data_IF_969951424409
#
_entry.id   IF_969951424409
#
_cell.length_a   1.000
_cell.length_b   1.000
_cell.length_c   1.000
_cell.angle_alpha   90.00
_cell.angle_beta   90.00
_cell.angle_gamma   90.00
#
_symmetry.space_group_name_H-M   'P 1'
#
loop_
_entity.id
_entity.type
_entity.pdbx_description
1 polymer ?
#
# COMPACT_ATOMS: atom_id res chain seq x y z
N UNK A 1 -17.34 -13.06 -13.02
CA UNK A 1 -18.07 -13.02 -11.55
C UNK A 1 -18.72 -12.03 -11.17
N UNK A 2 -20.07 -11.81 -10.64
CA UNK A 2 -19.93 -10.32 -10.20
C UNK A 2 -18.93 -9.76 -9.37
N UNK A 3 -18.37 -8.82 -8.78
CA UNK A 3 -17.45 -8.48 -8.37
C UNK A 3 -17.57 -7.59 -6.82
N UNK A 4 -17.21 -7.35 -5.71
CA UNK A 4 -17.26 -6.75 -4.59
C UNK A 4 -17.81 -5.01 -4.93
N UNK A 5 -17.29 -4.56 -6.16
CA UNK A 5 -17.23 -2.99 -6.44
C UNK A 5 -19.06 -3.51 -6.54
N UNK A 6 -19.68 -4.28 -7.55
CA UNK A 6 -21.15 -4.52 -7.91
C UNK A 6 -22.00 -4.62 -7.31
N UNK A 7 -21.45 -5.82 -6.20
CA UNK A 7 -22.34 -6.37 -5.17
C UNK A 7 -22.48 -5.86 -4.21
N UNK A 8 -21.34 -4.61 -3.65
CA UNK A 8 -21.50 -4.49 -2.22
C UNK A 8 -20.99 -5.46 -1.41
N UNK A 9 -20.94 -6.93 -1.75
CA UNK A 9 -20.62 -8.20 -0.47
C UNK A 9 -18.82 -8.12 -0.96
N UNK A 10 -18.18 -8.28 0.06
CA UNK A 10 -16.82 -8.31 0.10
C UNK A 10 -16.29 -9.99 0.90
N UNK A 11 -15.50 -10.67 0.40
CA UNK A 11 -14.74 -11.93 1.05
C UNK A 11 -14.47 -11.82 2.26
N UNK A 12 -14.67 -12.55 3.07
CA UNK A 12 -14.44 -12.74 4.70
C UNK A 12 -13.82 -13.83 4.72
N UNK A 13 -12.58 -14.30 4.73
CA UNK A 13 -11.58 -15.66 4.93
C UNK A 13 -11.88 -15.89 5.99
N UNK A 14 -11.76 -14.99 6.87
CA UNK A 14 -11.74 -15.46 8.13
C UNK A 14 -12.89 -16.36 8.79
N UNK A 15 -14.10 -16.23 8.37
CA UNK A 15 -15.45 -16.81 8.60
C UNK A 15 -15.39 -18.20 7.51
N UNK A 16 -14.62 -17.98 6.33
CA UNK A 16 -14.67 -19.23 5.70
C UNK A 16 -13.96 -20.37 6.54
N UNK A 17 -12.86 -19.79 6.68
CA UNK A 17 -12.20 -20.72 8.00
C UNK A 17 -12.50 -21.00 9.26
N UNK A 18 -13.65 -20.66 9.49
CA UNK A 18 -13.95 -21.25 11.00
C UNK A 18 -14.18 -20.07 11.85
N UNK A 19 -13.63 -18.80 12.10
CA UNK A 19 -13.39 -17.79 12.83
C UNK A 19 -14.71 -17.40 13.16
N UNK A 20 -14.68 -17.17 13.93
CA UNK A 20 -16.34 -16.32 14.41
C UNK A 20 -16.32 -15.26 14.07
N UNK A 21 -17.80 -14.36 13.63
CA UNK A 21 -17.36 -12.56 13.44
C UNK A 21 -16.87 -11.97 14.44
N UNK A 22 -17.41 -12.25 15.67
CA UNK A 22 -17.35 -11.67 16.56
C UNK A 22 -15.62 -11.64 16.88
N UNK A 23 -14.94 -13.06 16.85
CA UNK A 23 -13.46 -12.73 17.10
C UNK A 23 -12.99 -12.34 16.02
N UNK A 24 -13.08 -12.40 15.13
CA UNK A 24 -12.63 -11.17 13.79
C UNK A 24 -12.56 -9.79 13.81
N UNK A 25 -14.25 -9.74 14.46
CA UNK A 25 -14.25 -7.92 14.85
C UNK A 25 -13.33 -7.30 16.27
N UNK A 26 -13.28 -8.31 16.85
CA UNK A 26 -12.49 -7.79 18.29
C UNK A 26 -11.02 -7.89 17.92
N UNK A 27 -10.82 -8.67 16.75
CA UNK A 27 -9.06 -8.64 16.32
C UNK A 27 -9.03 -7.08 15.76
N UNK A 28 -9.92 -6.84 14.66
CA UNK A 28 -10.03 -5.75 14.28
C UNK A 28 -9.58 -4.57 15.36
N UNK A 29 -10.88 -4.48 16.36
CA UNK A 29 -10.55 -3.38 17.04
C UNK A 29 -9.38 -3.29 18.09
N UNK A 30 -8.96 -4.41 18.38
CA UNK A 30 -7.50 -4.69 19.23
C UNK A 30 -6.16 -4.16 18.70
N UNK A 31 -6.17 -4.52 17.08
CA UNK A 31 -5.12 -3.67 16.64
C UNK A 31 -4.88 -2.53 16.55
N UNK A 32 -6.17 -1.89 15.63
CA UNK A 32 -6.25 -0.53 15.56
C UNK A 32 -6.48 -0.08 17.37
N UNK A 33 -6.75 -0.61 18.20
CA UNK A 33 -6.14 0.37 19.77
C UNK A 33 -4.82 -0.07 19.83
N UNK A 34 -4.29 -0.83 19.45
CA UNK A 34 -2.81 -0.86 19.72
C UNK A 34 -1.85 -0.44 18.75
N UNK A 35 -1.97 0.12 17.60
CA UNK A 35 -0.90 0.42 17.19
C UNK A 35 -2.12 2.33 17.07
N UNK A 36 -2.77 2.62 17.35
CA UNK A 36 -3.35 4.08 17.39
C UNK A 36 -2.95 4.55 19.13
N UNK A 37 -3.14 3.77 20.32
CA UNK A 37 -3.31 3.97 21.53
C UNK A 37 -2.90 3.13 22.44
N UNK A 38 -1.78 2.14 21.70
CA UNK A 38 -1.20 1.33 22.55
C UNK A 38 0.37 2.02 23.43
N UNK A 39 1.18 1.46 24.09
CA UNK A 39 2.23 1.77 25.02
C UNK A 39 3.55 2.09 23.37
N UNK A 40 4.18 2.76 24.29
CA UNK A 40 5.41 2.86 23.58
C UNK A 40 6.13 2.63 22.35
N UNK A 41 6.08 1.06 22.64
CA UNK A 41 6.62 -0.03 21.95
C UNK A 41 5.75 -0.53 20.73
N UNK A 42 4.62 -0.03 20.71
CA UNK A 42 3.60 -1.03 20.01
C UNK A 42 2.56 0.30 19.57
N UNK A 43 2.57 1.05 19.60
CA UNK A 43 1.66 2.38 18.92
C UNK A 43 2.65 3.11 17.72
N UNK A 44 1.87 3.72 16.20
CA UNK A 44 2.57 4.20 15.44
C UNK A 44 2.14 5.63 15.48
N UNK A 45 0.51 6.29 16.01
CA UNK A 45 0.02 7.38 15.70
C UNK A 45 0.55 8.16 16.85
N UNK A 46 0.58 9.58 16.87
CA UNK A 46 0.37 10.48 17.68
C UNK A 46 -0.03 11.90 17.79
N UNK A 47 -0.88 12.36 18.34
CA UNK A 47 -1.48 13.41 18.30
C UNK A 47 -0.75 14.33 18.74
N UNK A 48 -0.83 15.56 17.93
CA UNK A 48 -0.20 16.72 18.13
C UNK A 48 -0.99 18.23 18.19
N UNK A 49 -0.74 18.63 19.47
CA UNK A 49 -1.30 19.78 19.73
C UNK A 49 -3.45 19.38 19.98
N UNK A 50 -4.10 20.03 19.66
CA UNK A 50 -5.58 20.11 19.68
C UNK A 50 -5.94 19.25 18.41
N UNK A 51 -5.70 19.13 17.32
CA UNK A 51 -6.53 19.01 16.62
C UNK A 51 -5.57 18.16 15.30
N UNK A 52 -4.17 18.10 15.42
CA UNK A 52 -3.01 17.44 14.26
C UNK A 52 -2.71 15.87 15.13
N UNK A 53 -2.10 14.95 14.23
CA UNK A 53 -1.71 13.89 14.83
C UNK A 53 -0.83 13.44 13.11
N UNK A 54 -0.06 12.18 13.55
CA UNK A 54 0.61 12.02 12.40
C UNK A 54 1.14 10.46 13.19
N UNK A 55 1.89 9.78 11.99
CA UNK A 55 2.26 8.28 12.34
C UNK A 55 3.96 8.48 11.58
N UNK A 56 4.21 7.40 12.72
CA UNK A 56 5.81 7.87 12.61
C UNK A 56 6.39 6.73 12.33
N UNK A 57 7.10 6.69 11.28
CA UNK A 57 7.51 5.77 11.07
C UNK A 57 9.10 5.05 12.24
N UNK A 58 8.80 4.42 12.63
CA UNK A 58 9.55 3.97 13.86
C UNK A 58 11.08 3.57 13.93
N UNK A 59 11.25 2.84 12.39
CA UNK A 59 12.55 2.52 11.97
C UNK A 59 13.24 3.63 12.00
N UNK A 60 13.05 4.99 11.17
CA UNK A 60 13.78 5.83 10.94
C UNK A 60 13.69 7.83 11.46
N UNK A 61 12.53 7.62 12.40
CA UNK A 61 12.18 8.64 13.40
C UNK A 61 11.47 9.90 12.72
N UNK A 62 10.77 9.59 11.08
CA UNK A 62 10.44 10.73 10.26
C UNK A 62 8.94 9.97 10.30
N UNK A 63 8.15 10.84 9.43
CA UNK A 63 6.50 10.77 8.85
C UNK A 63 7.18 10.95 7.53
N UNK A 64 6.19 9.97 7.07
CA UNK A 64 6.62 9.35 5.63
C UNK A 64 4.88 9.55 4.78
N UNK A 65 4.94 10.39 4.01
CA UNK A 65 3.77 10.53 2.98
C UNK A 65 2.57 8.71 3.18
N UNK A 66 3.59 8.10 2.81
CA UNK A 66 3.05 6.59 2.77
C UNK A 66 2.61 6.53 4.25
N UNK A 67 2.97 6.23 5.37
CA UNK A 67 2.40 6.23 6.50
C UNK A 67 0.89 7.35 6.84
N UNK A 68 1.42 8.39 6.62
CA UNK A 68 -0.03 9.46 6.60
C UNK A 68 -1.12 9.18 5.78
N UNK A 69 -0.95 8.38 4.38
CA UNK A 69 -1.82 8.01 3.75
C UNK A 69 -2.36 6.42 4.25
N UNK A 70 -1.88 6.15 4.73
CA UNK A 70 -2.37 4.80 4.85
C UNK A 70 -2.97 4.59 6.41
N UNK A 71 -2.54 5.68 7.63
CA UNK A 71 -3.46 5.73 8.82
C UNK A 71 -4.49 6.84 7.93
N UNK A 72 -5.14 7.74 7.29
CA UNK A 72 -5.87 8.23 6.65
C UNK A 72 -7.02 6.91 6.40
N UNK A 73 -6.71 6.36 4.94
CA UNK A 73 -7.15 4.83 4.61
C UNK A 73 -7.61 3.92 6.28
N UNK A 74 -7.00 3.57 6.81
CA UNK A 74 -7.13 3.20 8.47
C UNK A 74 -8.40 3.88 8.67
N UNK A 75 -7.75 4.91 9.26
CA UNK A 75 -9.07 5.74 9.81
C UNK A 75 -10.42 6.07 8.74
N UNK A 76 -10.65 6.40 7.72
CA UNK A 76 -11.44 5.67 7.12
C UNK A 76 -12.20 4.45 6.92
N UNK A 77 -11.84 3.58 6.93
CA UNK A 77 -12.26 2.22 6.58
C UNK A 77 -13.12 2.00 8.66
N UNK A 78 -12.74 2.32 9.60
CA UNK A 78 -12.63 2.10 10.70
C UNK A 78 -13.67 3.32 11.07
N UNK A 79 -13.90 4.24 10.57
CA UNK A 79 -15.02 4.93 10.86
C UNK A 79 -14.27 6.03 11.60
N UNK A 80 -13.28 6.38 12.00
CA UNK A 80 -13.15 7.89 12.77
C UNK A 80 -12.55 8.64 12.21
N UNK A 81 -13.34 8.95 11.57
CA UNK A 81 -13.53 10.84 10.92
C UNK A 81 -12.39 11.74 11.91
N UNK A 82 -12.52 11.72 13.73
CA UNK A 82 -11.26 12.62 14.04
C UNK A 82 -9.80 12.06 13.79
N UNK A 83 -9.59 11.16 13.86
CA UNK A 83 -8.38 10.67 13.16
C UNK A 83 -7.76 10.91 11.55
N UNK A 84 -8.85 10.79 10.88
CA UNK A 84 -8.53 10.99 9.19
C UNK A 84 -8.81 12.68 9.45
N UNK A 85 -9.14 13.53 10.23
CA UNK A 85 -8.85 15.01 9.91
C UNK A 85 -8.03 15.25 10.84
N UNK A 86 -7.34 15.08 11.48
CA UNK A 86 -6.02 15.04 12.76
C UNK A 86 -4.50 14.50 11.92
N UNK A 87 -4.72 13.72 10.88
CA UNK A 87 -3.75 13.20 10.22
C UNK A 87 -3.88 14.11 8.91
N UNK A 88 -4.99 14.35 7.97
CA UNK A 88 -4.79 14.95 7.17
C UNK A 88 -5.01 16.34 7.30
N UNK A 89 -4.73 17.08 8.62
CA UNK A 89 -3.75 18.88 9.01
C UNK A 89 -3.23 18.74 9.04
N UNK A 90 -2.37 17.85 10.01
CA UNK A 90 -0.55 17.34 9.74
C UNK A 90 0.05 17.51 8.51
N UNK A 91 -0.79 16.67 7.59
CA UNK A 91 -0.29 16.72 6.39
C UNK A 91 -0.02 17.91 5.31
N UNK A 92 -1.54 18.32 5.17
CA UNK A 92 -1.50 19.85 4.72
C UNK A 92 -0.30 21.07 5.31
N UNK A 93 -0.36 20.94 6.57
CA UNK A 93 0.20 21.99 7.08
C UNK A 93 2.02 21.58 6.64
N UNK A 94 2.33 20.10 6.72
CA UNK A 94 3.74 20.39 7.15
C UNK A 94 4.69 19.50 5.79
N UNK A 95 4.11 18.70 4.81
CA UNK A 95 4.19 18.32 3.88
C UNK A 95 3.79 19.27 2.61
N UNK A 96 2.73 19.07 2.55
CA UNK A 96 2.51 19.85 1.54
C UNK A 96 3.37 21.12 0.88
N UNK A 97 3.39 20.66 -0.76
CA UNK A 97 4.66 21.26 -1.08
C UNK A 97 3.57 23.19 -2.12
N UNK A 98 3.45 24.50 -1.73
CA UNK A 98 3.03 25.19 -1.95
C UNK A 98 4.15 26.42 -3.08
N UNK A 99 5.14 26.04 -3.00
CA UNK A 99 6.06 26.95 -4.21
C UNK A 99 7.18 25.52 -5.08
N UNK A 100 7.35 25.91 -5.95
CA UNK A 100 8.67 25.69 -6.52
C UNK A 100 8.07 24.29 -7.78
N UNK A 101 8.81 23.58 -8.06
CA UNK A 101 8.42 22.90 -9.43
C UNK A 101 7.74 21.53 -8.96
N UNK A 102 7.53 21.19 -7.41
CA UNK A 102 6.58 20.24 -7.05
C UNK A 102 5.44 21.19 -6.49
N UNK A 103 5.22 22.11 -6.19
CA UNK A 103 3.99 23.17 -5.89
C UNK A 103 2.71 21.92 -6.43
N UNK A 104 2.12 21.73 -5.59
CA UNK A 104 0.43 20.63 -4.75
C UNK A 104 0.69 18.94 -5.44
N UNK A 105 2.46 18.66 -4.93
CA UNK A 105 2.32 17.57 -4.01
C UNK A 105 3.25 17.85 -2.94
N UNK A 106 3.15 16.63 -1.93
CA UNK A 106 3.74 16.21 -0.82
C UNK A 106 5.03 16.23 -0.21
N UNK A 107 6.18 16.47 0.07
CA UNK A 107 7.27 16.07 0.63
C UNK A 107 7.46 14.66 1.28
N UNK A 108 7.87 13.65 0.43
CA UNK A 108 7.72 12.59 1.14
C UNK A 108 7.91 11.96 2.45
N UNK A 109 8.64 12.83 3.12
CA UNK A 109 9.31 12.54 4.25
C UNK A 109 9.46 14.14 5.25
N UNK A 110 9.32 14.00 6.52
CA UNK A 110 9.66 15.45 7.05
C UNK A 110 9.60 15.11 8.71
N UNK A 111 10.64 15.85 9.68
CA UNK A 111 10.76 15.36 10.86
C UNK A 111 9.89 15.13 11.89
N UNK A 112 9.76 14.68 13.05
CA UNK A 112 8.52 15.17 14.30
C UNK A 112 8.35 15.97 14.16
N UNK A 113 8.57 17.15 13.96
CA UNK A 113 8.60 18.71 14.09
C UNK A 113 8.09 19.57 13.39
N UNK A 114 7.63 18.80 11.89
CA UNK A 114 7.05 18.78 10.54
C UNK A 114 8.01 19.88 9.45
N UNK A 115 9.09 19.90 9.94
CA UNK A 115 10.08 20.22 9.01
C UNK A 115 10.44 19.47 8.26
N UNK A 116 10.15 19.74 6.68
CA UNK A 116 10.14 18.80 5.90
C UNK A 116 11.82 18.08 5.15
N UNK A 117 12.68 16.75 5.19
CA UNK A 117 13.15 16.25 4.90
C UNK A 117 13.99 16.34 3.87
N UNK A 118 12.85 16.70 2.34
CA UNK A 118 12.70 16.59 1.26
C UNK A 118 11.70 17.83 0.68
N UNK A 119 11.81 17.87 -0.23
CA UNK A 119 10.80 18.71 -1.37
C UNK A 119 10.29 17.54 -2.12
N UNK A 120 10.64 16.27 -2.65
CA UNK A 120 10.56 15.23 -3.58
C UNK A 120 8.97 14.43 -3.65
N UNK A 121 8.39 14.58 -4.04
CA UNK A 121 7.14 13.36 -3.73
C UNK A 121 7.32 11.76 -3.90
N UNK A 122 6.65 11.34 -3.11
CA UNK A 122 6.26 9.72 -3.51
C UNK A 122 5.05 9.43 -3.96
N UNK A 123 4.70 8.99 -5.00
CA UNK A 123 3.30 9.06 -5.88
C UNK A 123 2.54 8.06 -5.05
N UNK A 124 2.96 6.82 -4.40
CA UNK A 124 2.03 6.34 -3.24
C UNK A 124 1.43 7.13 -2.44
N UNK A 125 2.33 7.72 -2.01
CA UNK A 125 1.29 8.98 -0.72
C UNK A 125 0.29 9.48 -1.17
N UNK A 126 0.30 10.11 -2.46
CA UNK A 126 -0.49 10.72 -3.03
C UNK A 126 -1.67 10.27 -3.86
N UNK A 127 -1.36 8.87 -4.10
CA UNK A 127 -2.49 7.56 -4.62
C UNK A 127 -3.56 7.28 -3.64
N UNK A 128 -2.59 7.28 -2.18
CA UNK A 128 -3.25 6.71 -0.90
C UNK A 128 -4.09 7.25 -0.17
N UNK A 129 -3.73 9.30 -0.57
CA UNK A 129 -4.56 10.45 -0.25
C UNK A 129 -5.49 10.66 -1.23
N UNK A 130 -5.40 10.67 -2.08
CA UNK A 130 -6.95 10.62 -3.02
C UNK A 130 -8.06 9.87 -2.72
N UNK A 131 -7.63 8.61 -2.34
CA UNK A 131 -8.29 7.63 -2.40
C UNK A 131 -8.82 7.58 -0.95
N UNK A 132 -8.31 8.04 -0.27
CA UNK A 132 -8.64 8.00 1.01
C UNK A 132 -9.36 9.03 1.13
N UNK A 133 -9.43 10.74 0.40
CA UNK A 133 -10.38 11.56 0.41
C UNK A 133 -11.32 11.22 -0.10
N UNK A 134 -11.43 10.83 -1.27
CA UNK A 134 -12.92 10.07 -2.06
C UNK A 134 -13.67 9.57 -1.24
N UNK A 135 -12.89 8.39 -0.26
CA UNK A 135 -13.68 7.65 0.18
C UNK A 135 -13.80 8.29 1.55
N UNK A 136 -13.42 9.31 2.13
CA UNK A 136 -13.81 10.39 3.35
C UNK A 136 -15.38 11.61 2.85
N UNK A 137 -15.13 11.69 1.60
CA UNK A 137 -15.93 12.20 1.04
C UNK A 137 -17.10 11.43 1.07
N UNK A 138 -17.39 10.35 0.21
CA UNK A 138 -18.49 9.79 0.53
C UNK A 138 -18.93 9.23 1.81
N UNK A 139 -18.17 8.55 2.51
CA UNK A 139 -18.74 8.22 3.90
C UNK A 139 -19.10 8.96 4.41
N UNK A 140 -18.47 10.61 5.39
CA UNK A 140 -18.93 11.73 6.05
C UNK A 140 -19.96 12.48 5.43
N UNK A 141 -19.43 12.99 3.92
CA UNK A 141 -19.89 13.96 3.52
C UNK A 141 -18.58 15.14 3.28
N UNK A 142 -18.34 16.13 2.18
CA UNK A 142 -17.46 17.11 2.23
C UNK A 142 -17.66 18.23 3.62
N UNK A 143 -16.60 18.62 3.93
CA UNK A 143 -16.71 20.03 4.65
C UNK A 143 -15.85 21.03 4.30
N UNK A 144 -15.73 21.83 4.97
CA UNK A 144 -14.89 23.61 4.63
C UNK A 144 -13.40 22.97 4.35
N UNK A 145 -13.04 24.32 3.81
CA UNK A 145 -11.59 24.17 3.73
C UNK A 145 -10.63 22.87 3.53
N UNK A 146 -9.59 22.63 3.80
CA UNK A 146 -8.83 21.26 3.66
C UNK A 146 -10.01 20.50 4.01
N UNK A 147 -11.19 20.59 4.42
CA UNK A 147 -11.79 18.89 4.32
C UNK A 147 -12.90 18.89 3.73
N UNK A 148 -13.33 19.61 2.91
CA UNK A 148 -13.71 19.48 1.13
C UNK A 148 -12.66 18.33 0.38
N UNK A 149 -13.08 17.12 0.82
CA UNK A 149 -12.24 15.92 1.02
C UNK A 149 -12.36 15.62 -0.17
N UNK A 150 -13.46 16.01 -1.28
CA UNK A 150 -13.52 15.44 -2.98
C UNK A 150 -13.07 16.50 -3.45
N UNK A 151 -12.87 17.82 -3.30
CA UNK A 151 -11.79 18.89 -3.67
C UNK A 151 -10.70 18.73 -3.52
N UNK A 152 -10.14 18.19 -2.59
CA UNK A 152 -8.63 17.90 -2.15
C UNK A 152 -8.51 16.90 -2.50
N UNK A 153 -9.08 15.96 -2.64
CA UNK A 153 -8.69 14.73 -3.41
C UNK A 153 -8.61 14.83 -5.49
N UNK A 154 -9.35 15.85 -5.61
CA UNK A 154 -9.55 16.06 -7.37
C UNK A 154 -8.06 16.86 -7.63
N UNK A 155 -7.99 17.70 -6.84
CA UNK A 155 -6.34 18.71 -6.78
C UNK A 155 -5.16 17.86 -6.67
N UNK A 156 -5.43 17.27 -5.66
CA UNK A 156 -3.98 15.83 -6.20
C UNK A 156 -3.92 15.11 -7.34
N UNK A 157 -5.23 14.93 -8.05
CA UNK A 157 -5.54 13.55 -8.95
C UNK A 157 -4.88 14.52 -10.26
N UNK A 158 -5.59 16.09 -9.83
CA UNK A 158 -5.15 16.56 -11.36
C UNK A 158 -3.80 16.96 -11.24
N UNK A 159 -2.82 17.42 -10.27
CA UNK A 159 -1.16 17.82 -10.28
C UNK A 159 -0.77 16.28 -10.86
N UNK A 160 -1.05 15.35 -10.28
CA UNK A 160 -0.67 13.70 -10.60
C UNK A 160 -0.69 13.87 -12.33
N UNK A 161 -1.56 13.77 -12.82
CA UNK A 161 -1.80 13.57 -14.59
C UNK A 161 -1.61 15.16 -15.28
N UNK A 162 -1.68 16.17 -15.19
CA UNK A 162 -1.70 17.39 -15.58
C UNK A 162 -0.36 17.98 -15.23
N UNK A 163 0.45 17.64 -14.74
CA UNK A 163 1.62 18.47 -14.12
C UNK A 163 2.84 18.56 -15.72
N UNK A 164 3.35 19.46 -15.82
CA UNK A 164 4.02 19.87 -17.36
C UNK A 164 5.18 19.29 -17.14
N UNK A 165 6.03 19.86 -15.95
CA UNK A 165 7.33 19.65 -15.61
C UNK A 165 7.08 18.59 -14.04
N UNK A 166 7.92 17.08 -13.86
CA UNK A 166 7.50 16.29 -13.19
C UNK A 166 6.54 15.41 -12.83
N UNK A 167 5.80 14.99 -13.80
CA UNK A 167 4.26 14.23 -13.97
C UNK A 167 4.46 12.95 -12.78
N UNK A 168 3.36 12.85 -12.07
CA UNK A 168 3.99 11.57 -11.59
C UNK A 168 3.44 10.06 -12.68
N UNK A 169 2.90 10.10 -13.48
CA UNK A 169 2.53 9.12 -14.37
C UNK A 169 3.41 9.83 -15.46
N UNK A 170 4.31 8.65 -16.00
CA UNK A 170 4.34 8.89 -17.39
C UNK A 170 4.02 9.03 -18.57
N UNK A 171 3.93 10.18 -19.34
CA UNK A 171 3.01 11.06 -20.65
C UNK A 171 2.68 9.82 -21.52
N UNK A 172 3.83 8.98 -22.23
CA UNK A 172 3.77 8.01 -23.14
C UNK A 172 3.02 6.46 -22.55
N UNK A 173 3.66 5.85 -21.45
CA UNK A 173 3.23 4.28 -21.15
C UNK A 173 1.80 4.96 -20.47
N UNK A 174 1.48 6.18 -19.44
CA UNK A 174 0.67 6.26 -18.48
C UNK A 174 0.73 5.47 -17.04
N UNK A 175 2.02 4.65 -17.49
CA UNK A 175 2.66 4.53 -15.91
C UNK A 175 2.70 5.09 -15.00
N UNK A 176 2.12 4.62 -13.25
CA UNK A 176 3.30 5.50 -12.28
C UNK A 176 4.56 5.08 -12.52
N UNK A 177 5.15 6.53 -11.98
CA UNK A 177 6.79 6.60 -11.82
C UNK A 177 7.19 6.50 -10.56
N UNK A 178 8.13 5.72 -10.27
CA UNK A 178 8.59 5.72 -8.76
C UNK A 178 9.01 7.03 -8.26
N UNK A 179 9.42 8.02 -9.00
CA UNK A 179 9.62 9.32 -8.35
C UNK A 179 9.09 10.29 -9.74
N UNK A 180 8.51 11.57 -9.79
CA UNK A 180 8.38 12.23 -10.92
C UNK A 180 9.30 12.22 -11.80
N UNK A 181 10.66 12.33 -11.37
CA UNK A 181 11.70 12.62 -12.10
C UNK A 181 12.84 11.57 -12.45
N UNK A 182 11.81 10.32 -12.12
CA UNK A 182 12.58 9.31 -13.30
C UNK A 182 11.55 8.86 -14.27
N UNK A 183 12.83 7.74 -14.60
CA UNK A 183 11.80 6.38 -16.10
C UNK A 183 11.44 5.27 -15.78
N UNK A 184 11.57 5.07 -14.39
CA UNK A 184 11.21 3.74 -14.27
C UNK A 184 10.18 3.87 -13.13
N UNK A 185 9.56 2.78 -12.50
CA UNK A 185 8.34 2.47 -11.95
C UNK A 185 8.37 1.29 -10.29
N UNK A 186 8.00 1.38 -9.60
CA UNK A 186 7.72 0.66 -8.55
C UNK A 186 6.45 -0.62 -8.98
N UNK A 187 6.28 -1.82 -9.05
CA UNK A 187 5.71 -2.28 -9.29
C UNK A 187 4.32 -2.58 -7.98
N UNK A 188 4.84 -2.07 -6.85
CA UNK A 188 3.93 -1.63 -5.94
C UNK A 188 3.19 -0.64 -5.86
N UNK A 189 3.80 0.40 -6.62
CA UNK A 189 2.67 1.59 -6.81
C UNK A 189 1.81 1.54 -7.81
N UNK A 190 1.33 0.63 -8.86
CA UNK A 190 0.51 -0.02 -9.37
C UNK A 190 -1.17 -0.18 -8.41
N UNK A 191 -1.67 0.92 -8.91
CA UNK A 191 -3.03 0.38 -8.09
C UNK A 191 -4.25 0.51 -9.01
N UNK A 192 -4.53 -0.33 -9.62
CA UNK A 192 -5.66 -0.39 -11.12
C UNK A 192 -6.66 -0.38 -10.41
N UNK A 193 -7.09 -0.95 -9.19
CA UNK A 193 -8.57 -0.98 -8.59
C UNK A 193 -8.67 0.75 -7.69
N UNK A 194 -7.56 1.43 -7.71
CA UNK A 194 -7.88 2.87 -7.34
C UNK A 194 -8.39 4.04 -8.78
N UNK A 195 -7.31 3.30 -9.90
CA UNK A 195 -7.65 3.98 -10.77
C UNK A 195 -8.86 4.25 -11.68
N UNK A 196 -9.56 2.84 -11.38
CA UNK A 196 -11.07 2.35 -11.66
C UNK A 196 -11.69 3.28 -11.02
N UNK A 197 -11.42 4.35 -9.75
CA UNK A 197 -12.25 4.82 -8.29
C UNK A 197 -12.32 6.09 -8.73
N UNK A 198 -10.63 6.53 -9.68
CA UNK A 198 -10.42 8.09 -9.78
C UNK A 198 -11.33 8.19 -10.96
N UNK A 199 -11.22 6.86 -12.03
CA UNK A 199 -11.94 7.37 -13.44
C UNK A 199 -13.84 7.96 -13.07
N UNK A 200 -13.86 7.28 -11.76
CA UNK A 200 -15.70 7.23 -11.69
C UNK A 200 -15.81 8.99 -10.78
N UNK A 201 -14.89 8.68 -10.08
CA UNK A 201 -14.86 9.80 -8.59
C UNK A 201 -14.26 11.53 -8.90
N UNK A 202 -13.20 11.37 -9.55
CA UNK A 202 -11.91 12.12 -9.86
C UNK A 202 -12.66 12.90 -10.84
N UNK A 203 -11.27 13.87 -11.42
CA UNK A 203 -12.16 14.71 -12.31
C UNK A 203 -12.53 14.21 -13.46
N UNK A 204 -13.86 14.66 -14.35
CA UNK A 204 -14.43 13.98 -15.54
C UNK A 204 -13.80 14.39 -16.54
N UNK A 205 -13.01 15.18 -16.65
CA UNK A 205 -11.87 15.45 -18.06
C UNK A 205 -10.79 14.14 -17.98
N UNK A 206 -10.62 13.43 -16.83
CA UNK A 206 -9.42 12.46 -16.76
C UNK A 206 -10.10 11.19 -16.13
N UNK A 207 -11.19 10.64 -16.48
CA UNK A 207 -12.42 9.32 -16.56
C UNK A 207 -11.28 8.73 -17.44
N UNK A 208 -10.91 9.49 -18.73
CA UNK A 208 -10.21 8.39 -20.00
C UNK A 208 -8.86 8.42 -19.47
N UNK A 209 -8.21 8.93 -19.17
CA UNK A 209 -6.61 8.47 -18.41
C UNK A 209 -6.50 7.61 -17.33
N UNK A 210 -7.12 7.77 -16.14
CA UNK A 210 -7.36 6.23 -15.25
C UNK A 210 -8.11 5.02 -15.83
N UNK A 211 -9.14 5.46 -16.76
CA UNK A 211 -9.21 4.12 -17.42
C UNK A 211 -8.13 3.18 -17.79
N UNK A 212 -7.45 3.80 -18.99
CA UNK A 212 -6.38 3.51 -19.47
C UNK A 212 -5.06 3.08 -18.54
N UNK A 213 -4.94 3.79 -17.51
CA UNK A 213 -4.09 3.91 -16.81
C UNK A 213 -4.19 2.57 -15.98
N UNK A 214 -5.63 2.15 -15.71
CA UNK A 214 -5.83 1.17 -14.58
C UNK A 214 -5.79 -0.04 -16.24
N UNK A 215 -6.18 -0.41 -16.80
CA UNK A 215 -5.94 -1.12 -17.85
C UNK A 215 -4.07 -1.48 -18.33
N UNK A 216 -3.59 -0.33 -18.26
CA UNK A 216 -1.73 -0.52 -18.30
C UNK A 216 -1.27 -1.18 -17.44
N UNK A 217 -1.85 -0.74 -16.42
CA UNK A 217 -1.34 -0.92 -15.25
C UNK A 217 -1.52 -2.61 -14.64
N UNK A 218 -2.59 -2.84 -15.05
CA UNK A 218 -2.42 -4.74 -14.87
C UNK A 218 -1.70 -5.07 -16.32
N UNK A 219 -1.78 -4.60 -17.33
CA UNK A 219 -1.08 -5.45 -18.17
C UNK A 219 0.86 -5.19 -18.17
N UNK A 220 0.87 -4.31 -17.23
CA UNK A 220 2.24 -3.92 -16.67
C UNK A 220 2.79 -5.08 -15.43
N UNK A 221 1.55 -5.20 -14.61
CA UNK A 221 2.12 -6.18 -13.53
C UNK A 221 2.30 -7.69 -14.01
N UNK A 222 1.94 -8.04 -15.35
CA UNK A 222 1.64 -9.28 -15.79
C UNK A 222 3.32 -9.65 -16.34
N UNK A 223 3.99 -8.33 -16.52
CA UNK A 223 5.18 -8.33 -17.03
C UNK A 223 6.63 -8.21 -16.01
N UNK A 224 5.73 -7.50 -14.58
CA UNK A 224 6.80 -7.16 -13.53
C UNK A 224 6.77 -8.21 -12.51
N UNK A 225 6.30 -9.04 -12.92
CA UNK A 225 5.83 -10.36 -12.30
C UNK A 225 6.26 -10.96 -12.82
N UNK A 226 7.14 -12.03 -11.84
CA UNK A 226 7.82 -13.28 -12.10
C UNK A 226 6.75 -14.50 -13.13
N UNK A 227 6.69 -15.46 -13.64
CA UNK A 227 5.64 -16.24 -14.19
C UNK A 227 5.67 -17.26 -13.60
N UNK A 228 6.69 -17.72 -12.60
CA UNK A 228 6.81 -18.96 -12.28
C UNK A 228 6.60 -19.03 -10.55
N UNK A 229 7.43 -17.54 -9.96
CA UNK A 229 7.53 -17.12 -8.45
C UNK A 229 6.26 -16.48 -8.50
N UNK A 230 6.15 -15.78 -9.13
CA UNK A 230 5.07 -14.89 -8.47
C UNK A 230 5.79 -13.43 -8.03
N UNK A 231 7.04 -13.00 -7.98
CA UNK A 231 7.80 -12.35 -7.41
C UNK A 231 8.12 -10.80 -8.34
N UNK A 232 7.93 -10.20 -7.88
CA UNK A 232 8.30 -8.75 -8.47
C UNK A 232 9.96 -7.72 -7.75
N UNK A 233 10.17 -7.31 -8.41
CA UNK A 233 11.47 -6.50 -7.94
C UNK A 233 10.51 -5.67 -6.88
N UNK A 234 11.20 -4.66 -6.61
CA UNK A 234 11.09 -3.01 -5.86
C UNK A 234 11.08 -1.94 -6.96
N UNK A 235 12.01 -2.17 -7.80
CA UNK A 235 12.07 -1.33 -8.85
C UNK A 235 11.75 -2.06 -10.17
N UNK A 236 11.46 -1.53 -11.11
CA UNK A 236 11.35 -2.33 -12.53
C UNK A 236 11.00 -0.83 -13.73
N UNK A 237 11.43 -1.55 -14.87
CA UNK A 237 11.46 -0.67 -16.35
C UNK A 237 10.29 -0.60 -16.48
N UNK A 238 9.51 0.10 -17.58
CA UNK A 238 8.18 0.07 -17.86
C UNK A 238 7.69 -1.15 -18.67
N UNK A 239 9.08 -2.06 -19.50
CA UNK A 239 8.93 -3.43 -19.98
C UNK A 239 8.72 -4.47 -18.96
N UNK A 240 9.16 -4.49 -17.71
CA UNK A 240 8.46 -5.20 -16.60
C UNK A 240 10.01 -6.02 -15.87
N UNK A 241 11.01 -5.62 -16.57
CA UNK A 241 12.65 -6.25 -16.29
C UNK A 241 12.68 -5.19 -14.79
N UNK A 242 13.57 -6.36 -13.74
CA UNK A 242 13.48 -5.48 -12.74
C UNK A 242 15.00 -4.22 -12.66
N UNK A 243 14.66 -3.04 -12.42
CA UNK A 243 15.32 -1.76 -12.31
C UNK A 243 16.97 -2.39 -12.16
N UNK A 244 17.95 -2.34 -12.70
CA UNK A 244 19.48 -2.25 -12.54
C UNK A 244 20.07 -1.26 -11.44
N UNK A 245 19.12 -1.16 -10.40
CA UNK A 245 19.81 -0.21 -9.27
C UNK A 245 20.46 -1.40 -8.36
N UNK A 246 21.59 -1.21 -7.52
CA UNK A 246 21.66 -2.05 -6.49
C UNK A 246 21.25 -2.10 -5.80
N UNK A 247 20.37 -3.54 -5.01
CA UNK A 247 19.63 -3.75 -4.15
C UNK A 247 17.96 -3.51 -4.61
N UNK A 248 17.82 -3.09 -5.20
CA UNK A 248 16.20 -2.54 -5.69
C UNK A 248 16.03 -3.60 -6.74
N UNK A 249 16.71 -4.72 -7.22
CA UNK A 249 15.96 -5.34 -8.56
C UNK A 249 15.57 -6.81 -7.94
N UNK A 250 15.96 -6.53 -5.76
CA UNK A 250 14.90 -7.62 -5.13
C UNK A 250 13.57 -7.99 -5.34
N UNK A 251 12.93 -9.10 -4.67
CA UNK A 251 11.47 -9.50 -3.74
C UNK A 251 12.37 -8.79 -2.61
N UNK A 252 11.77 -7.27 -2.13
CA UNK A 252 11.82 -7.09 -0.75
C UNK A 252 11.19 -6.26 -0.18
N UNK A 253 10.95 -5.52 1.49
CA UNK A 253 10.19 -4.75 1.34
C UNK A 253 9.44 -4.38 0.60
N UNK A 254 9.24 -3.25 -0.36
CA UNK A 254 7.83 -2.37 -0.85
C UNK A 254 7.60 -3.51 -1.78
N UNK A 255 8.61 -3.91 -2.41
CA UNK A 255 8.03 -5.33 -3.52
C UNK A 255 6.80 -6.35 -2.88
N UNK A 256 6.79 -6.90 -1.43
CA UNK A 256 5.62 -7.34 -1.12
C UNK A 256 4.18 -6.58 -1.19
N UNK A 257 3.75 -5.35 -1.23
CA UNK A 257 2.88 -4.27 -1.54
C UNK A 257 2.28 -5.55 -2.90
N UNK A 258 3.07 -5.50 -3.80
CA UNK A 258 2.63 -5.99 -5.13
C UNK A 258 1.34 -6.68 -5.64
N UNK A 259 1.69 -8.04 -4.66
CA UNK A 259 0.81 -9.16 -4.32
C UNK A 259 -0.24 -9.04 -3.72
N UNK A 260 -0.54 -8.01 -3.01
CA UNK A 260 -1.19 -7.41 -1.62
C UNK A 260 -2.29 -6.28 -2.71
N UNK A 261 -1.97 -5.67 -3.53
CA UNK A 261 -2.78 -4.47 -4.38
C UNK A 261 -3.44 -5.56 -5.71
N UNK A 262 -2.44 -6.59 -6.17
CA UNK A 262 -2.97 -7.47 -7.05
C UNK A 262 -4.68 -8.57 -6.67
N UNK A 263 -4.43 -8.99 -5.72
CA UNK A 263 -5.44 -9.53 -5.24
C UNK A 263 -6.46 -8.57 -4.50
N UNK A 264 -6.22 -7.54 -4.00
CA UNK A 264 -7.23 -6.52 -3.51
C UNK A 264 -7.98 -5.77 -4.94
N UNK A 265 -7.21 -5.64 -6.01
CA UNK A 265 -7.87 -5.22 -7.13
C UNK A 265 -8.83 -6.37 -8.16
N UNK A 266 -8.74 -7.67 -7.58
CA UNK A 266 -8.71 -8.77 -8.19
C UNK A 266 -10.60 -8.76 -7.51
N UNK A 267 -10.56 -8.49 -5.96
CA UNK A 267 -11.57 -8.77 -5.02
C UNK A 267 -12.43 -7.83 -5.28
N UNK A 268 -12.03 -6.36 -5.45
CA UNK A 268 -12.92 -5.08 -5.86
C UNK A 268 -13.40 -5.51 -7.46
N UNK A 269 -12.50 -5.53 -8.45
CA UNK A 269 -12.96 -5.53 -9.71
C UNK A 269 -13.45 -6.86 -10.56
N UNK A 270 -12.38 -7.90 -10.27
CA UNK A 270 -12.34 -9.18 -10.77
C UNK A 270 -11.79 -9.38 -12.01
N UNK A 271 -11.12 -8.37 -12.62
CA UNK A 271 -11.07 -7.33 -13.90
C UNK A 271 -9.80 -8.20 -14.89
N UNK A 272 -9.25 -9.22 -14.33
CA UNK A 272 -8.26 -9.96 -14.76
C UNK A 272 -8.09 -11.67 -14.40
N UNK A 273 -8.14 -12.42 -14.45
CA UNK A 273 -8.49 -13.89 -14.37
C UNK A 273 -6.33 -13.94 -14.32
N UNK A 274 -5.69 -13.65 -14.46
CA UNK A 274 -4.50 -13.75 -14.24
C UNK A 274 -3.50 -13.40 -12.93
N UNK A 275 -4.72 -12.49 -12.06
CA UNK A 275 -4.51 -12.01 -10.95
C UNK A 275 -4.34 -13.35 -9.91
N UNK A 276 -5.10 -13.96 -10.27
CA UNK A 276 -5.41 -16.25 -9.87
C UNK A 276 -4.37 -16.33 -9.42
N UNK A 277 -3.72 -16.67 -10.89
CA UNK A 277 -2.60 -17.36 -11.39
C UNK A 277 -1.36 -16.83 -10.52
N UNK A 278 -0.67 -14.83 -10.30
CA UNK A 278 0.01 -14.65 -10.05
C UNK A 278 -0.41 -15.25 -8.03
N UNK A 279 -1.46 -14.91 -7.59
CA UNK A 279 -1.19 -15.30 -6.24
C UNK A 279 -1.52 -16.73 -5.99
N UNK A 280 -1.44 -17.53 -6.60
CA UNK A 280 -0.95 -19.22 -6.25
C UNK A 280 0.61 -19.17 -6.54
N UNK A 281 0.68 -18.33 -7.42
CA UNK A 281 2.18 -18.74 -7.60
C UNK A 281 3.31 -18.17 -6.24
N UNK A 282 2.92 -17.09 -6.35
CA UNK A 282 3.37 -16.47 -4.93
C UNK A 282 3.52 -17.29 -3.35
N UNK A 283 2.13 -17.70 -3.38
CA UNK A 283 1.67 -18.77 -2.18
C UNK A 283 2.30 -19.92 -2.49
N UNK A 284 2.55 -20.45 -3.64
CA UNK A 284 3.08 -21.55 -3.64
C UNK A 284 4.34 -21.50 -3.35
N UNK A 285 5.41 -20.57 -4.28
CA UNK A 285 6.98 -20.09 -3.87
C UNK A 285 6.86 -20.35 -2.29
N UNK A 286 6.67 -19.48 -1.39
CA UNK A 286 6.45 -19.57 0.37
C UNK A 286 5.96 -20.70 0.88
N UNK A 287 4.93 -20.96 0.48
CA UNK A 287 4.36 -22.46 0.75
C UNK A 287 4.45 -23.90 0.76
N UNK A 288 5.85 -23.99 -0.50
CA UNK A 288 6.19 -25.09 -1.12
C UNK A 288 8.03 -24.93 -1.66
N UNK A 289 8.21 -24.00 -2.23
CA UNK A 289 9.44 -24.15 -3.11
C UNK A 289 10.44 -23.69 -1.67
N UNK A 290 10.18 -22.62 -0.99
CA UNK A 290 11.08 -22.17 -0.06
C UNK A 290 10.67 -22.14 1.46
N UNK A 291 9.85 -23.33 1.76
CA UNK A 291 9.21 -23.48 2.94
C UNK A 291 10.30 -23.68 3.63
N UNK A 292 10.57 -23.19 5.15
CA UNK A 292 11.56 -23.04 5.97
C UNK A 292 12.48 -22.12 5.88
N UNK A 293 12.52 -20.88 4.98
CA UNK A 293 13.48 -19.96 3.75
C UNK A 293 13.12 -18.40 3.72
N UNK A 294 11.95 -18.27 4.63
CA UNK A 294 10.84 -17.20 4.24
C UNK A 294 11.37 -15.95 4.95
N UNK A 295 12.79 -16.24 5.62
CA UNK A 295 13.75 -14.96 6.26
C UNK A 295 14.82 -14.68 5.21
N UNK A 296 14.86 -15.21 3.95
CA UNK A 296 15.96 -15.11 3.13
C UNK A 296 15.31 -14.05 2.21
N UNK A 297 15.80 -13.28 1.48
CA UNK A 297 15.82 -12.48 0.36
C UNK A 297 15.96 -12.76 -1.04
N UNK A 298 15.27 -12.58 -2.25
CA UNK A 298 15.42 -13.69 -3.49
C UNK A 298 15.53 -12.41 -4.33
N UNK A 299 15.94 -12.66 -5.57
CA UNK A 299 15.53 -12.65 -7.05
C UNK A 299 14.37 -12.55 -7.65
N UNK A 300 14.21 -11.73 -8.15
CA UNK A 300 12.29 -12.60 -9.06
C UNK A 300 12.62 -13.89 -8.86
N UNK A 301 13.48 -14.47 -9.76
CA UNK A 301 13.36 -15.60 -10.28
C UNK A 301 13.75 -16.96 -9.17
N UNK A 302 13.82 -16.48 -8.07
CA UNK A 302 13.80 -16.96 -6.85
C UNK A 302 15.00 -17.67 -6.28
N UNK A 303 16.34 -17.23 -6.75
CA UNK A 303 17.61 -17.63 -6.51
C UNK A 303 17.69 -16.38 -5.41
N UNK A 304 18.01 -17.40 -4.04
CA UNK A 304 18.44 -16.43 -2.91
C UNK A 304 19.62 -15.64 -2.79
N UNK A 305 19.36 -14.69 -2.19
CA UNK A 305 20.83 -13.49 -2.44
C UNK A 305 21.71 -13.66 -1.08
N UNK A 306 23.02 -14.14 -2.23
CA UNK A 306 23.98 -14.82 -1.21
C UNK A 306 25.43 -13.81 -0.74
N UNK A 307 24.78 -12.41 -1.07
CA UNK A 307 26.02 -11.51 -0.89
C UNK A 307 24.95 -10.53 -0.52
N UNK A 308 25.40 -10.09 1.07
CA UNK A 308 24.98 -9.34 1.66
C UNK A 308 25.28 -7.29 1.10
N UNK A 309 26.36 -7.73 0.60
CA UNK A 309 26.53 -6.41 -0.36
C UNK A 309 25.53 -5.84 -0.79
N UNK A 310 24.97 -6.67 -1.43
CA UNK A 310 23.71 -6.28 -2.66
C UNK A 310 22.35 -6.18 -2.18
N UNK A 311 22.49 -6.56 -0.71
CA UNK A 311 21.45 -5.51 0.13
C UNK A 311 21.38 -4.31 0.60
N UNK A 312 20.50 -3.38 0.49
CA UNK A 312 20.47 -1.79 1.10
C UNK A 312 20.71 -2.33 2.54
N UNK A 313 21.92 -1.40 2.80
CA UNK A 313 22.25 -1.25 4.12
C UNK A 313 21.51 -0.26 5.05
N UNK A 314 20.40 -0.58 5.42
CA UNK A 314 19.78 0.20 6.57
C UNK A 314 19.70 -1.08 8.00
N UNK A 315 19.86 -1.94 7.75
CA UNK A 315 19.69 -3.41 8.31
C UNK A 315 20.28 -2.93 10.04
N UNK A 316 19.69 -2.59 11.01
CA UNK A 316 20.45 -2.51 11.62
C UNK A 316 21.67 -3.24 12.76
N UNK A 317 23.03 -3.45 12.04
CA UNK A 317 23.64 -4.18 11.93
C UNK A 317 23.92 -5.78 12.42
N UNK A 318 22.04 -6.15 11.40
CA UNK A 318 22.05 -7.77 11.83
C UNK A 318 21.63 -8.21 10.41
N UNK A 319 22.60 -9.65 10.46
CA UNK A 319 22.41 -9.71 9.03
C UNK A 319 21.81 -9.87 8.24
N UNK A 320 22.01 -10.10 6.90
CA UNK A 320 21.42 -10.23 5.82
C UNK A 320 19.46 -11.40 5.95
N UNK A 321 18.62 -10.14 5.63
CA UNK A 321 17.29 -11.44 6.23
C UNK A 321 16.54 -10.38 6.47
N UNK A 322 14.80 -10.97 5.99
CA UNK A 322 13.95 -10.40 5.99
C UNK A 322 13.95 -9.06 6.67
N UNK A 323 13.65 -8.02 6.25
CA UNK A 323 13.63 -6.95 6.94
C UNK A 323 12.04 -6.60 7.99
N UNK A 324 11.17 -6.94 7.42
CA UNK A 324 9.75 -6.73 7.53
C UNK A 324 8.83 -7.94 7.43
N UNK A 325 9.04 -8.77 8.25
CA UNK A 325 8.71 -10.82 7.80
C UNK A 325 7.11 -10.22 8.35
N UNK A 326 6.13 -9.42 9.05
CA UNK A 326 5.02 -9.58 9.30
C UNK A 326 4.29 -9.23 8.15
N UNK A 327 5.18 -7.92 7.71
CA UNK A 327 4.16 -7.43 6.45
C UNK A 327 4.54 -8.30 4.89
N UNK A 328 5.58 -9.27 5.29
CA UNK A 328 5.74 -9.98 4.20
C UNK A 328 4.58 -11.13 4.37
N UNK A 329 4.62 -11.97 5.55
CA UNK A 329 3.01 -12.51 5.90
C UNK A 329 2.16 -12.25 5.55
N UNK A 330 1.36 -10.77 5.83
CA UNK A 330 0.47 -10.11 5.44
C UNK A 330 -0.14 -10.23 4.14
N UNK A 331 1.04 -9.73 3.48
CA UNK A 331 0.81 -9.87 2.01
C UNK A 331 0.65 -10.75 0.90
N UNK A 332 1.28 -11.89 1.94
CA UNK A 332 1.21 -13.34 1.54
C UNK A 332 -0.12 -13.74 1.59
N UNK A 333 -0.60 -13.95 2.66
CA UNK A 333 -2.01 -13.82 3.19
C UNK A 333 -3.20 -13.00 2.69
N UNK A 334 -2.78 -11.43 1.75
CA UNK A 334 -3.95 -11.24 1.70
C UNK A 334 -4.43 -11.64 0.13
N UNK A 335 -2.81 -12.31 -0.86
CA UNK A 335 -3.28 -12.87 -1.90
C UNK A 335 -4.21 -13.70 -1.88
N UNK A 336 -4.73 -14.53 -1.02
CA UNK A 336 -5.82 -15.56 -0.76
C UNK A 336 -6.85 -14.99 -1.36
N UNK A 337 -7.20 -13.82 -1.11
CA UNK A 337 -8.77 -13.07 -1.86
C UNK A 337 -8.53 -13.51 -3.19
N UNK A 338 -7.71 -13.57 -4.23
CA UNK A 338 -7.76 -13.79 -5.51
C UNK A 338 -7.20 -15.39 -5.61
N UNK A 339 -6.06 -15.59 -5.16
CA UNK A 339 -6.02 -16.94 -4.86
C UNK A 339 -6.87 -18.12 -4.66
N UNK A 340 -7.10 -19.39 -5.67
CA UNK A 340 -7.88 -20.44 -5.35
C UNK A 340 -7.13 -21.90 -5.34
N UNK A 341 -5.88 -21.86 -4.91
CA UNK A 341 -4.65 -23.10 -4.89
C UNK A 341 -4.91 -23.20 -3.41
N UNK A 342 -4.21 -24.90 -3.08
CA UNK A 342 -3.99 -24.96 -2.10
C UNK A 342 -3.41 -24.33 -0.60
N UNK A 343 -2.82 -23.25 -0.86
CA UNK A 343 -1.69 -22.77 0.07
C UNK A 343 -2.88 -21.63 0.61
N UNK A 344 -3.99 -21.26 0.23
CA UNK A 344 -5.22 -20.25 -0.06
C UNK A 344 -5.35 -19.92 2.21
N UNK A 345 -5.81 -20.95 2.23
CA UNK A 345 -6.34 -21.88 3.85
C UNK A 345 -5.02 -21.28 4.92
N UNK A 346 -3.87 -22.13 4.34
CA UNK A 346 -2.72 -21.72 5.19
C UNK A 346 -2.57 -20.72 5.31
N UNK A 347 -1.85 -20.14 4.81
CA UNK A 347 -1.95 -18.42 4.40
C UNK A 347 -2.80 -17.48 5.87
N UNK A 348 -3.72 -17.61 5.48
CA UNK A 348 -4.83 -17.04 6.38
C UNK A 348 -4.80 -17.65 7.27
N UNK A 349 -4.75 -19.01 7.93
CA UNK A 349 -4.05 -19.61 9.02
C UNK A 349 -3.24 -18.78 9.92
N UNK A 350 -1.70 -19.10 9.15
CA UNK A 350 -0.48 -18.75 9.28
C UNK A 350 -0.20 -17.24 10.22
N UNK A 351 -1.32 -15.46 9.53
CA UNK A 351 -1.41 -14.72 9.32
C UNK A 351 -1.99 -15.01 10.77
N UNK A 352 -3.52 -15.16 11.05
CA UNK A 352 -4.26 -15.26 11.78
C UNK A 352 -3.12 -15.30 13.49
N UNK A 353 -2.14 -16.48 13.37
CA UNK A 353 -1.87 -16.86 14.25
C UNK A 353 -0.36 -15.88 14.58
N UNK A 354 -0.39 -14.85 13.72
CA UNK A 354 0.78 -13.85 13.47
C UNK A 354 0.03 -12.65 14.85
N UNK A 355 1.31 -12.37 15.62
CA UNK A 355 1.14 -11.26 16.74
C UNK A 355 1.75 -9.80 15.96
N UNK A 356 1.58 -8.87 16.19
CA UNK A 356 1.83 -7.70 16.04
C UNK A 356 3.39 -7.89 16.01
N UNK A 357 3.65 -6.89 15.19
CA UNK A 357 5.42 -6.68 15.38
C UNK A 357 5.36 -5.31 16.90
N UNK A 358 6.67 -5.56 17.39
CA UNK A 358 6.86 -4.71 18.54
C UNK A 358 7.94 -3.83 18.59
N UNK A 359 8.49 -2.85 19.03
CA UNK A 359 9.57 -2.30 18.96
C UNK A 359 9.87 -1.05 17.71
N UNK A 360 11.25 -1.10 17.06
CA UNK A 360 11.85 -0.07 16.39
C UNK A 360 11.28 -0.09 14.82
N UNK A 361 11.16 -1.68 14.49
CA UNK A 361 10.39 -2.00 13.15
C UNK A 361 8.98 -2.17 12.49
N UNK A 362 8.22 -1.74 14.42
CA UNK A 362 6.78 -2.01 14.06
C UNK A 362 5.46 -1.04 12.88
N UNK A 363 5.97 -0.03 12.42
CA UNK A 363 5.68 0.84 11.54
C UNK A 363 4.80 0.24 10.31
N UNK A 364 6.00 -0.23 9.27
CA UNK A 364 5.60 -0.84 7.86
C UNK A 364 4.77 -2.37 7.72
N UNK A 365 5.59 -3.06 8.99
CA UNK A 365 4.78 -4.62 9.52
C UNK A 365 3.63 -4.45 9.74
N UNK A 366 3.57 -3.67 10.85
CA UNK A 366 1.75 -3.58 11.15
C UNK A 366 1.00 -2.44 10.51
N UNK A 367 1.26 -1.53 9.85
CA UNK A 367 0.53 -1.31 8.30
C UNK A 367 0.05 -2.27 7.42
N UNK A 368 0.93 -2.83 6.90
CA UNK A 368 0.63 -4.07 6.04
C UNK A 368 -0.33 -5.08 6.19
N UNK A 369 0.07 -5.72 7.97
CA UNK A 369 -0.42 -6.09 8.74
C UNK A 369 -2.61 -5.94 8.66
N UNK A 370 -2.26 -4.32 8.87
CA UNK A 370 -3.98 -3.68 9.36
C UNK A 370 -4.58 -4.15 8.14
N UNK A 371 -3.92 -3.46 6.82
CA UNK A 371 -4.34 -3.68 5.53
C UNK A 371 -5.02 -5.18 5.18
N UNK A 372 -4.58 -6.29 5.55
CA UNK A 372 -4.35 -7.34 5.24
C UNK A 372 -5.93 -7.74 6.55
N UNK A 373 -5.51 -7.56 7.43
CA UNK A 373 -6.40 -8.01 8.37
C UNK A 373 -8.20 -7.57 7.99
N UNK A 374 -7.81 -6.06 7.45
CA UNK A 374 -9.16 -5.42 7.14
C UNK A 374 -9.79 -6.47 5.68
N UNK A 375 -8.92 -6.54 4.81
CA UNK A 375 -9.21 -7.24 3.50
C UNK A 375 -10.04 -8.89 3.76
N UNK A 376 -9.17 -9.30 4.05
CA UNK A 376 -9.18 -10.90 4.97
C UNK A 376 -10.58 -11.17 5.68
N UNK A 377 -10.97 -10.07 6.19
CA UNK A 377 -12.66 -9.47 7.35
C UNK A 377 -13.46 -8.99 6.11
N UNK A 378 -12.75 -9.04 5.14
CA UNK A 378 -14.02 -7.97 3.88
C UNK A 378 -14.50 -6.85 4.69
N UNK A 379 -13.40 -6.25 5.45
CA UNK A 379 -13.87 -4.68 6.13
C UNK A 379 -12.96 -3.38 5.10
N UNK A 380 -12.12 -3.78 4.43
CA UNK A 380 -11.47 -3.17 3.52
C UNK A 380 -12.49 -3.34 2.35
N UNK A 381 -13.49 -1.78 2.31
CA UNK A 381 -14.64 -1.62 1.46
C UNK A 381 -14.64 -0.26 0.54
N UNK A 382 -15.10 -0.34 -0.58
CA UNK A 382 -15.05 0.50 -1.13
C UNK A 382 -16.56 1.90 -0.94
N UNK A 383 -16.41 3.23 -0.22
CA UNK A 383 -17.21 3.69 0.17
C UNK A 383 -17.74 4.26 -0.59
#
# INVERSE_FOLDING_TARGET
MPNSFQTGNYSNLFSEYGYSKAKVQQRIYSTFNTLFYGSEDQRIYYEVGEDMGYLVDTGNLDVRTEGQSYGMMIAVQMDRKDIFDRIWKWTKTYMYLDHGENKGYFGWSAQLNGKRNSDGPAPDGEEFFAMALLFAGRRWGDGEGIFNYTREARSILHEMVHKIKNPMFDPQTKLIRFIPNCNFSDPSYHLPHFYELFALWGNSEDAGFFREASRLSRDYLKKACHPVTGLSAEYAEYDGTPHNRASHNLFYSDAYRTAANIALDYEWFAADEWSCTQAENIQRFFGWTVKGKEDVVYYIDGTPVTNQDELVQEVDGTSAGVLHPVGLLATLAQASLASRGQFREYFVRKFWEQPLRTGKRRYYDNLLYFFALLALSGNYRIW
#
